data_IF_595830422894
#
_entry.id   IF_595830422894
#
_cell.length_a   1.000
_cell.length_b   1.000
_cell.length_c   1.000
_cell.angle_alpha   90.00
_cell.angle_beta   90.00
_cell.angle_gamma   90.00
#
_symmetry.space_group_name_H-M   'P 1'
#
loop_
_entity.id
_entity.type
_entity.pdbx_description
1 polymer ?
#
# COMPACT_ATOMS: atom_id res chain seq x y z
N UNK A 1 20.51 -5.47 -4.40
CA UNK A 1 19.72 -4.45 -4.33
C UNK A 1 18.35 -5.53 -4.22
N UNK A 2 17.33 -4.54 -3.31
CA UNK A 2 15.99 -4.87 -3.20
C UNK A 2 15.38 -4.42 -4.36
N UNK A 3 14.30 -5.46 -4.90
CA UNK A 3 13.60 -5.01 -6.05
C UNK A 3 12.65 -3.67 -5.59
N UNK A 4 12.73 -2.84 -6.62
CA UNK A 4 11.64 -2.04 -6.41
C UNK A 4 9.98 -2.57 -6.58
N UNK A 5 9.68 -1.77 -5.75
CA UNK A 5 7.95 -2.10 -5.73
C UNK A 5 7.35 -2.64 -7.03
N UNK A 6 8.17 -1.87 -8.35
CA UNK A 6 7.54 -2.31 -9.60
C UNK A 6 8.11 -3.49 -9.89
N UNK A 7 8.96 -4.38 -9.19
CA UNK A 7 9.59 -5.50 -10.04
C UNK A 7 8.71 -6.68 -8.95
N UNK A 8 7.93 -6.28 -7.57
CA UNK A 8 7.28 -7.01 -6.77
C UNK A 8 5.90 -6.91 -7.60
N UNK A 9 5.43 -6.22 -7.98
CA UNK A 9 4.47 -6.01 -8.60
C UNK A 9 3.98 -7.04 -10.24
N UNK A 10 5.21 -7.21 -10.66
CA UNK A 10 5.41 -7.31 -12.00
C UNK A 10 5.71 -9.05 -11.94
N UNK A 11 6.06 -9.64 -10.73
CA UNK A 11 6.39 -10.49 -10.21
C UNK A 11 5.36 -11.54 -9.39
N UNK A 12 4.54 -10.73 -8.90
CA UNK A 12 3.12 -11.31 -7.80
C UNK A 12 1.94 -10.98 -8.12
N UNK A 13 2.21 -9.89 -8.93
CA UNK A 13 1.03 -9.42 -8.87
C UNK A 13 0.83 -8.61 -7.74
N UNK A 14 -0.95 -8.66 -7.50
CA UNK A 14 -1.51 -8.19 -6.29
C UNK A 14 -0.96 -8.51 -4.92
N UNK A 15 -0.24 -10.01 -4.85
CA UNK A 15 -0.01 -10.21 -3.92
C UNK A 15 1.63 -9.64 -3.67
N UNK A 16 2.03 -9.29 -3.94
CA UNK A 16 2.71 -7.59 -4.07
C UNK A 16 1.97 -6.87 -2.11
N UNK A 17 0.90 -6.76 -2.45
CA UNK A 17 0.25 -5.81 -1.52
C UNK A 17 0.41 -6.32 0.12
N UNK A 18 0.48 -7.80 0.10
CA UNK A 18 0.50 -9.02 1.00
C UNK A 18 1.70 -8.40 1.73
N UNK A 19 3.15 -8.30 0.94
CA UNK A 19 4.39 -8.36 1.40
C UNK A 19 4.40 -7.08 1.64
N UNK A 20 4.29 -6.10 1.20
CA UNK A 20 4.62 -4.77 0.55
C UNK A 20 3.61 -3.67 2.12
N UNK A 21 2.49 -4.02 2.30
CA UNK A 21 1.25 -3.44 2.97
C UNK A 21 0.97 -4.65 3.91
N UNK A 22 1.33 -5.60 4.27
CA UNK A 22 0.55 -6.97 5.31
C UNK A 22 -0.56 -7.02 5.51
N UNK A 23 -1.16 -6.51 3.73
CA UNK A 23 -2.84 -6.71 3.59
C UNK A 23 -3.06 -7.80 2.42
N UNK A 24 -3.79 -8.65 3.38
CA UNK A 24 -4.03 -10.03 2.16
C UNK A 24 -5.03 -9.27 1.19
N UNK A 25 -4.65 -9.72 0.24
CA UNK A 25 -5.30 -8.97 -1.25
C UNK A 25 -6.44 -9.70 -1.45
N UNK A 26 -6.64 -10.96 -1.16
CA UNK A 26 -7.83 -11.63 -1.61
C UNK A 26 -8.74 -11.31 -0.92
N UNK A 27 -8.86 -10.62 0.27
CA UNK A 27 -10.00 -9.30 0.72
C UNK A 27 -10.81 -8.34 0.64
N UNK A 28 -9.86 -7.86 -0.64
CA UNK A 28 -9.63 -6.39 -1.20
C UNK A 28 -10.35 -6.63 -2.53
N UNK A 29 -11.37 -5.65 -2.99
CA UNK A 29 -11.79 -5.31 -4.22
C UNK A 29 -10.89 -4.76 -5.39
N UNK A 30 -11.13 -4.91 -6.53
CA UNK A 30 -10.45 -4.85 -7.47
C UNK A 30 -9.87 -3.20 -7.95
N UNK A 31 -10.65 -2.14 -7.26
CA UNK A 31 -10.89 -0.75 -6.92
C UNK A 31 -9.85 -0.68 -5.90
N UNK A 32 -10.16 -1.23 -4.54
CA UNK A 32 -8.77 -0.31 -3.65
C UNK A 32 -7.42 -1.37 -4.13
N UNK A 33 -7.17 -2.80 -4.38
CA UNK A 33 -5.96 -2.93 -4.90
C UNK A 33 -5.46 -2.01 -5.99
N UNK A 34 -6.33 -1.49 -6.86
CA UNK A 34 -5.37 -0.70 -7.85
C UNK A 34 -4.87 0.74 -6.55
N UNK A 35 -6.11 1.16 -5.86
CA UNK A 35 -5.43 2.52 -4.92
C UNK A 35 -4.49 2.21 -4.36
N UNK A 36 -4.15 1.26 -3.46
CA UNK A 36 -3.42 0.76 -2.87
C UNK A 36 -1.97 0.00 -3.43
N UNK A 37 -1.79 -0.46 -4.79
CA UNK A 37 -0.72 -0.27 -6.18
C UNK A 37 -0.48 1.20 -6.56
N UNK A 38 -1.35 2.23 -6.78
CA UNK A 38 -0.60 3.52 -6.89
C UNK A 38 -0.29 4.46 -5.66
N UNK A 39 -0.59 4.38 -4.27
CA UNK A 39 -0.56 4.93 -3.18
C UNK A 39 0.88 4.15 -2.78
N UNK A 40 1.42 2.95 -3.17
CA UNK A 40 2.85 1.93 -3.10
C UNK A 40 3.63 2.97 -3.83
N UNK A 41 3.31 3.16 -5.43
CA UNK A 41 3.84 3.59 -6.23
C UNK A 41 4.17 5.67 -6.25
N UNK A 42 3.11 6.61 -5.63
CA UNK A 42 3.80 7.46 -5.04
C UNK A 42 4.72 7.51 -3.85
N UNK A 43 4.76 6.36 -3.20
CA UNK A 43 5.96 6.52 -1.73
C UNK A 43 7.04 6.40 -2.75
N UNK A 44 7.37 5.59 -3.55
CA UNK A 44 8.89 5.60 -4.30
C UNK A 44 9.28 7.34 -4.81
N UNK A 45 8.42 8.12 -4.61
CA UNK A 45 8.18 9.43 -5.36
C UNK A 45 7.99 10.56 -4.30
N UNK A 46 7.25 10.15 -3.31
CA UNK A 46 6.90 11.04 -1.96
C UNK A 46 7.27 10.51 -0.78
N UNK A 47 8.48 10.96 -0.06
CA UNK A 47 8.92 11.17 0.84
C UNK A 47 7.61 10.85 2.53
N UNK A 48 6.90 11.88 2.20
CA UNK A 48 5.72 12.07 3.42
C UNK A 48 5.00 10.87 2.88
N UNK A 49 4.14 10.46 1.68
CA UNK A 49 3.29 9.30 1.88
C UNK A 49 4.47 8.22 2.41
N UNK A 50 5.18 7.73 1.74
CA UNK A 50 6.22 6.59 2.58
C UNK A 50 6.41 6.98 3.94
N UNK A 51 6.20 7.82 4.33
CA UNK A 51 6.63 8.23 6.02
C UNK A 51 5.07 7.71 6.58
N UNK A 52 4.19 8.26 5.71
CA UNK A 52 2.56 8.14 6.66
C UNK A 52 2.37 6.62 6.53
N UNK A 53 2.45 5.46 5.02
CA UNK A 53 3.00 4.31 5.25
C UNK A 53 3.01 3.47 6.31
N UNK A 54 4.69 3.97 6.24
CA UNK A 54 4.98 3.51 7.38
C UNK A 54 4.83 3.35 8.83
N UNK A 55 4.39 4.52 9.36
CA UNK A 55 3.43 4.90 10.71
C UNK A 55 2.35 4.16 10.98
N UNK A 56 1.44 4.05 9.34
CA UNK A 56 0.48 3.33 9.81
C UNK A 56 0.92 1.55 9.93
N UNK A 57 1.70 0.98 8.86
CA UNK A 57 2.41 -0.31 9.33
C UNK A 57 2.76 -0.61 10.63
N UNK A 58 3.67 0.27 11.27
CA UNK A 58 4.12 -0.14 12.80
C UNK A 58 3.00 0.63 13.69
N UNK A 59 2.07 1.13 13.41
CA UNK A 59 1.21 1.56 14.63
C UNK A 59 0.04 0.13 14.21
N UNK A 60 -0.48 -0.17 13.47
CA UNK A 60 -1.63 -1.07 13.42
C UNK A 60 -1.25 -2.38 13.16
N UNK A 61 -1.95 -3.15 13.81
CA UNK A 61 -1.61 -4.74 13.82
C UNK A 61 -3.03 -5.48 13.15
N UNK A 62 -3.99 -4.54 13.04
CA UNK A 62 -5.19 -4.88 12.48
C UNK A 62 -5.32 -4.75 11.14
N UNK A 63 -5.68 -5.78 9.73
CA UNK A 63 -6.00 -5.32 8.24
C UNK A 63 -6.77 -4.89 8.11
N UNK A 64 -8.32 -4.85 9.02
CA UNK A 64 -9.38 -3.84 8.34
C UNK A 64 -8.97 -2.63 8.69
N UNK A 65 -7.97 -2.38 10.04
CA UNK A 65 -7.89 -0.91 10.20
C UNK A 65 -6.34 -0.52 9.60
N UNK A 66 -5.41 -0.83 9.36
CA UNK A 66 -4.59 -0.66 8.33
C UNK A 66 -5.16 -0.50 7.16
N UNK A 67 -6.20 -1.31 6.28
CA UNK A 67 -6.21 -1.15 5.20
C UNK A 67 -7.30 0.22 5.07
N UNK A 68 -8.26 0.15 5.78
CA UNK A 68 -8.75 2.00 6.26
C UNK A 68 -7.97 3.53 6.26
N UNK A 69 -7.01 3.08 6.88
CA UNK A 69 -5.98 4.14 6.82
C UNK A 69 -5.55 4.30 5.75
N UNK A 70 -4.59 3.52 4.77
CA UNK A 70 -4.12 3.40 3.59
C UNK A 70 -4.60 3.96 2.91
N UNK A 71 -6.36 3.31 2.18
CA UNK A 71 -7.21 3.91 1.37
C UNK A 71 -7.31 5.88 2.36
N UNK A 72 -7.51 5.58 3.24
CA UNK A 72 -7.56 7.23 3.63
C UNK A 72 -6.68 8.33 3.44
N UNK A 73 -5.45 7.79 3.30
CA UNK A 73 -4.25 8.43 2.48
C UNK A 73 -3.83 8.82 1.78
N UNK A 74 -4.62 8.29 0.30
CA UNK A 74 -4.58 8.09 -0.68
C UNK A 74 -5.71 9.24 -1.14
N UNK A 75 -7.17 9.40 -0.44
CA UNK A 75 -7.61 10.48 -0.44
C UNK A 75 -7.38 11.77 0.42
N UNK A 76 -6.50 11.97 0.99
CA UNK A 76 -6.12 13.43 1.30
C UNK A 76 -4.86 13.71 0.30
N UNK A 77 -3.97 13.07 -0.54
CA UNK A 77 -3.29 13.50 -1.51
C UNK A 77 -4.06 13.92 -2.70
N UNK A 78 -5.14 13.82 -2.78
CA UNK A 78 -5.97 14.04 -4.17
C UNK A 78 -6.65 15.66 -3.50
N UNK A 79 -6.95 16.32 -2.80
CA UNK A 79 -6.99 17.17 -1.98
C UNK A 79 -5.68 18.48 -2.56
#
# INVERSE_FOLDING_TARGET
>A
MYPGYGEMFSSLGYEALDVILGLDSTLLSELEKRELVRLVELSEKNVEVKSGIQSILENNSNNKTRKAMLLALMSQENM
#
